data_IF_859892228971
#
_entry.id   IF_859892228971
#
_cell.length_a   1.000
_cell.length_b   1.000
_cell.length_c   1.000
_cell.angle_alpha   90.00
_cell.angle_beta   90.00
_cell.angle_gamma   90.00
#
_symmetry.space_group_name_H-M   'P 1'
#
loop_
_entity.id
_entity.type
_entity.pdbx_description
1 polymer ?
#
# COMPACT_ATOMS: atom_id res chain seq x y z
N UNK A 1 6.10 -10.18 -18.71
CA UNK A 1 7.16 -11.08 -18.26
C UNK A 1 8.38 -10.29 -18.73
N UNK A 2 9.67 -10.45 -17.29
CA UNK A 2 10.86 -10.29 -18.15
C UNK A 2 11.67 -10.29 -19.16
N UNK A 3 12.24 -9.48 -19.89
CA UNK A 3 13.28 -9.58 -21.27
C UNK A 3 14.13 -10.77 -20.72
N UNK A 4 14.11 -11.93 -21.52
CA UNK A 4 15.02 -12.50 -21.97
C UNK A 4 16.05 -12.10 -22.96
N UNK A 5 16.97 -12.41 -22.53
CA UNK A 5 18.10 -11.59 -23.34
C UNK A 5 19.43 -12.91 -23.70
N UNK A 6 20.06 -12.67 -24.99
CA UNK A 6 20.98 -13.41 -24.86
C UNK A 6 21.84 -13.45 -23.77
N UNK A 7 23.01 -14.28 -23.36
CA UNK A 7 23.83 -14.30 -22.36
C UNK A 7 25.08 -13.51 -22.85
N UNK A 8 25.71 -12.72 -22.18
CA UNK A 8 26.61 -11.95 -22.03
C UNK A 8 26.46 -10.66 -23.09
N UNK A 9 24.70 -10.18 -23.34
CA UNK A 9 24.78 -9.04 -24.16
C UNK A 9 25.61 -7.88 -23.22
N UNK A 10 26.08 -7.02 -23.61
CA UNK A 10 26.40 -5.53 -22.93
C UNK A 10 25.53 -5.08 -22.74
N UNK A 11 24.27 -4.91 -23.59
CA UNK A 11 23.18 -4.28 -22.67
C UNK A 11 22.57 -4.25 -21.21
N UNK A 12 22.43 -5.78 -21.08
CA UNK A 12 22.43 -6.60 -19.40
C UNK A 12 23.02 -5.95 -18.36
N UNK A 13 24.67 -5.26 -18.47
CA UNK A 13 24.98 -4.66 -17.48
C UNK A 13 24.56 -2.91 -17.33
N UNK A 14 24.13 -2.25 -18.35
CA UNK A 14 23.58 -1.09 -18.65
C UNK A 14 22.52 -1.16 -18.04
N UNK A 15 21.58 -1.96 -18.53
CA UNK A 15 20.28 -2.00 -18.28
C UNK A 15 19.83 -2.33 -16.21
N UNK A 16 21.26 -3.39 -15.52
CA UNK A 16 21.01 -3.65 -14.62
C UNK A 16 21.54 -2.11 -13.74
N UNK A 17 22.38 -1.47 -14.12
CA UNK A 17 22.75 -0.13 -13.77
C UNK A 17 21.71 1.04 -13.77
N UNK A 18 20.72 0.58 -14.27
CA UNK A 18 19.57 1.49 -14.40
C UNK A 18 18.51 0.80 -13.97
N UNK A 19 18.36 -0.34 -12.80
CA UNK A 19 17.78 -0.61 -12.14
C UNK A 19 16.42 -1.59 -13.09
N UNK A 20 16.59 -2.08 -14.29
CA UNK A 20 15.92 -2.63 -15.30
C UNK A 20 16.38 -4.03 -15.36
N UNK A 21 14.78 -4.69 -14.92
CA UNK A 21 15.52 -6.24 -14.53
C UNK A 21 15.37 -6.80 -16.04
N UNK A 22 16.04 -8.02 -16.29
CA UNK A 22 16.41 -8.40 -17.61
C UNK A 22 17.03 -9.88 -17.19
N UNK A 23 16.18 -10.96 -17.66
CA UNK A 23 16.51 -12.25 -17.37
C UNK A 23 17.76 -12.76 -18.64
N UNK A 24 19.12 -13.21 -18.28
CA UNK A 24 19.90 -14.36 -18.87
C UNK A 24 18.72 -15.67 -19.92
N UNK A 25 19.44 -16.06 -20.75
CA UNK A 25 19.17 -17.43 -20.99
C UNK A 25 19.06 -18.64 -19.45
N UNK A 26 20.07 -18.76 -19.18
CA UNK A 26 20.54 -19.35 -18.18
C UNK A 26 19.13 -19.13 -16.73
N UNK A 27 19.01 -17.88 -16.49
CA UNK A 27 17.84 -17.88 -15.55
C UNK A 27 16.40 -18.44 -16.00
N UNK A 28 16.40 -17.83 -17.10
CA UNK A 28 14.73 -18.20 -17.79
C UNK A 28 14.60 -19.69 -17.92
N UNK A 29 15.79 -20.36 -18.59
CA UNK A 29 15.18 -21.76 -18.17
C UNK A 29 15.55 -22.99 -17.52
N UNK A 30 15.78 -21.86 -16.09
CA UNK A 30 15.91 -22.62 -14.80
C UNK A 30 14.57 -21.79 -14.06
N UNK A 31 14.26 -21.22 -14.35
CA UNK A 31 12.37 -20.77 -13.33
C UNK A 31 11.53 -21.09 -13.71
N UNK A 32 11.05 -22.15 -13.30
CA UNK A 32 9.40 -22.57 -12.77
C UNK A 32 8.30 -21.19 -12.60
N UNK A 33 7.81 -20.89 -13.56
CA UNK A 33 6.15 -20.12 -12.71
C UNK A 33 5.69 -20.70 -12.11
N UNK A 34 5.47 -20.30 -10.73
CA UNK A 34 4.67 -20.28 -10.01
C UNK A 34 3.57 -18.84 -9.97
N UNK A 35 1.95 -18.88 -9.38
CA UNK A 35 1.74 -17.73 -9.37
C UNK A 35 2.19 -17.18 -8.26
N UNK A 36 1.91 -15.93 -8.06
CA UNK A 36 2.16 -15.20 -6.76
C UNK A 36 1.44 -15.60 -5.65
N UNK A 37 1.09 -15.73 -4.76
CA UNK A 37 0.24 -15.54 -3.06
C UNK A 37 0.50 -13.94 -2.44
N UNK A 38 -0.91 -13.44 -2.84
CA UNK A 38 -0.83 -12.19 -2.31
C UNK A 38 -1.90 -12.36 -1.10
N UNK A 39 -1.82 -11.70 0.14
CA UNK A 39 -2.96 -11.82 0.81
C UNK A 39 -3.54 -10.14 1.12
N UNK A 40 -4.44 -9.97 1.47
CA UNK A 40 -4.96 -8.30 1.63
C UNK A 40 -5.94 -8.54 2.82
N UNK A 41 -5.44 -8.13 3.92
CA UNK A 41 -6.05 -7.66 5.31
C UNK A 41 -6.82 -6.34 5.11
N UNK A 42 -8.26 -6.66 4.59
CA UNK A 42 -8.77 -5.51 4.68
C UNK A 42 -9.47 -5.10 5.78
N UNK A 43 -9.30 -3.98 6.36
CA UNK A 43 -9.62 -3.22 7.67
C UNK A 43 -10.65 -2.33 7.43
N UNK A 44 -10.89 -1.89 5.85
CA UNK A 44 -11.46 -0.83 5.51
C UNK A 44 -13.22 -0.90 5.65
N UNK A 45 -13.86 -0.06 6.10
CA UNK A 45 -15.90 -0.07 6.14
C UNK A 45 -16.24 -0.52 5.03
N UNK A 46 -16.35 -0.33 4.17
CA UNK A 46 -16.86 -0.73 2.60
C UNK A 46 -16.17 -1.58 1.96
N UNK A 47 -15.93 -3.15 2.15
CA UNK A 47 -14.86 -3.77 1.83
C UNK A 47 -14.94 -4.16 0.57
N UNK A 48 -15.90 -4.35 -0.19
CA UNK A 48 -16.09 -4.98 -1.69
C UNK A 48 -15.75 -3.91 -2.75
N UNK A 49 -15.73 -2.11 -2.30
CA UNK A 49 -15.09 -1.45 -2.94
C UNK A 49 -13.95 -1.22 -2.91
N UNK A 50 -13.32 -1.57 -1.84
CA UNK A 50 -11.67 -1.28 -1.41
C UNK A 50 -11.06 -2.99 -2.08
N UNK A 51 -11.77 -3.56 -2.14
CA UNK A 51 -11.43 -5.22 -3.18
C UNK A 51 -11.14 -4.64 -3.98
N UNK A 52 -12.34 -4.34 -4.50
CA UNK A 52 -12.10 -3.99 -6.44
C UNK A 52 -10.99 -3.06 -6.38
N UNK A 53 -10.86 -1.78 -5.51
CA UNK A 53 -9.82 -0.58 -6.05
C UNK A 53 -8.41 -1.41 -5.98
N UNK A 54 -8.08 -2.22 -5.07
CA UNK A 54 -6.71 -3.21 -5.18
C UNK A 54 -6.67 -4.07 -6.04
N UNK A 55 -7.35 -4.70 -6.12
CA UNK A 55 -7.53 -5.62 -7.47
C UNK A 55 -7.42 -4.91 -8.72
N UNK A 56 -7.91 -4.07 -9.12
CA UNK A 56 -8.13 -3.33 -10.26
C UNK A 56 -6.14 -2.68 -10.40
N UNK A 57 -5.29 -2.66 -9.47
CA UNK A 57 -4.13 -2.33 -9.31
C UNK A 57 -3.13 -3.29 -9.52
N UNK A 58 -3.76 -4.40 -8.56
CA UNK A 58 -2.71 -5.63 -8.62
C UNK A 58 -2.63 -6.57 -10.10
N UNK A 59 -4.14 -6.48 -10.68
CA UNK A 59 -4.29 -6.61 -11.90
C UNK A 59 -3.77 -5.87 -13.37
N UNK A 60 -2.77 -4.82 -13.01
CA UNK A 60 -1.58 -4.45 -14.44
C UNK A 60 -0.52 -4.90 -14.09
N UNK A 61 -0.60 -6.04 -14.48
CA UNK A 61 0.73 -6.72 -14.80
C UNK A 61 0.56 -8.21 -15.35
N UNK A 62 1.61 -8.69 -15.95
CA UNK A 62 1.39 -10.52 -16.83
C UNK A 62 1.53 -11.19 -16.21
N UNK A 63 1.82 -10.99 -14.64
CA UNK A 63 2.39 -12.21 -13.45
C UNK A 63 0.90 -12.50 -12.93
N UNK A 64 1.25 -14.31 -12.87
CA UNK A 64 -0.28 -14.44 -11.83
C UNK A 64 -0.25 -14.61 -10.94
N UNK A 65 -1.43 -14.36 -10.17
CA UNK A 65 -1.35 -14.19 -8.96
C UNK A 65 -2.67 -14.66 -8.37
N UNK A 66 -2.33 -15.40 -7.15
CA UNK A 66 -3.24 -15.67 -6.06
C UNK A 66 -3.99 -14.76 -5.06
N UNK A 67 -4.95 -14.31 -4.99
CA UNK A 67 -5.15 -13.20 -4.01
C UNK A 67 -6.51 -13.80 -3.02
N UNK A 68 -5.68 -13.64 -1.93
CA UNK A 68 -6.80 -14.21 -0.69
C UNK A 68 -7.09 -12.67 0.11
N UNK A 69 -8.23 -12.89 0.76
CA UNK A 69 -8.25 -11.81 1.14
C UNK A 69 -8.79 -12.26 2.84
N UNK A 70 -7.96 -11.60 4.15
CA UNK A 70 -7.44 -11.65 5.52
C UNK A 70 -8.67 -11.04 6.07
N UNK A 71 -9.47 -11.49 7.12
CA UNK A 71 -10.14 -10.22 7.89
C UNK A 71 -9.06 -10.85 9.66
N UNK A 72 -9.79 -9.86 10.52
CA UNK A 72 -9.53 -9.55 11.90
C UNK A 72 -11.30 -10.72 12.39
N UNK A 73 -10.43 -11.49 13.29
CA UNK A 73 -11.83 -11.86 14.25
C UNK A 73 -12.54 -11.43 15.32
N UNK A 74 -11.65 -9.99 15.90
CA UNK A 74 -12.02 -9.67 16.99
C UNK A 74 -13.52 -8.43 16.15
N UNK A 75 -13.31 -7.85 15.02
CA UNK A 75 -14.06 -7.45 14.32
C UNK A 75 -15.33 -7.30 13.41
N UNK A 76 -16.38 -7.46 13.80
CA UNK A 76 -17.24 -7.69 12.97
C UNK A 76 -17.82 -6.46 12.12
N UNK A 77 -17.62 -6.80 10.70
CA UNK A 77 -17.68 -5.22 9.89
C UNK A 77 -19.30 -4.89 9.53
N UNK A 78 -19.88 -3.79 9.99
CA UNK A 78 -21.36 -3.72 9.69
C UNK A 78 -21.81 -3.11 8.67
N UNK A 79 -20.76 -3.16 7.38
CA UNK A 79 -21.47 -2.50 5.85
C UNK A 79 -20.99 -3.30 4.58
N UNK A 80 -20.63 -4.53 5.14
CA UNK A 80 -20.34 -5.55 4.28
C UNK A 80 -21.34 -6.92 4.68
N UNK A 81 -22.08 -7.61 3.67
CA UNK A 81 -23.11 -8.40 3.65
C UNK A 81 -22.19 -9.66 4.39
N UNK A 82 -22.81 -10.29 5.39
CA UNK A 82 -22.09 -11.35 6.09
C UNK A 82 -21.72 -13.06 5.08
N UNK A 83 -22.71 -12.84 3.97
CA UNK A 83 -22.62 -14.43 3.45
C UNK A 83 -21.54 -13.48 2.34
N UNK A 84 -20.87 -12.77 1.86
CA UNK A 84 -19.75 -11.98 1.19
C UNK A 84 -18.51 -12.62 2.21
N UNK A 85 -18.78 -11.94 3.67
CA UNK A 85 -17.21 -12.14 4.57
C UNK A 85 -17.31 -14.07 4.80
N UNK A 86 -18.29 -14.47 4.45
CA UNK A 86 -18.20 -16.23 4.67
C UNK A 86 -17.29 -17.16 3.76
N UNK A 87 -17.99 -16.26 2.33
CA UNK A 87 -17.58 -16.32 0.85
C UNK A 87 -16.43 -16.49 0.90
N UNK A 88 -15.83 -14.99 1.12
CA UNK A 88 -14.44 -14.73 0.66
C UNK A 88 -13.21 -14.19 1.41
N UNK A 89 -13.84 -14.17 2.98
CA UNK A 89 -12.73 -13.63 3.95
C UNK A 89 -12.45 -15.06 4.68
N UNK A 90 -11.16 -15.17 5.34
CA UNK A 90 -10.43 -16.50 5.99
C UNK A 90 -10.24 -15.29 7.29
N UNK A 91 -10.47 -16.05 8.21
CA UNK A 91 -9.69 -15.52 9.82
C UNK A 91 -7.65 -15.69 9.70
N UNK A 92 -7.58 -15.27 10.45
CA UNK A 92 -5.77 -15.18 10.40
C UNK A 92 -5.31 -16.35 10.95
N UNK A 93 -6.28 -17.03 11.80
CA UNK A 93 -5.87 -18.30 12.53
C UNK A 93 -5.78 -19.49 11.46
N UNK A 94 -6.36 -19.22 10.44
CA UNK A 94 -6.98 -20.47 9.13
C UNK A 94 -5.53 -20.16 8.45
N UNK A 95 -4.39 -19.04 8.31
CA UNK A 95 -3.91 -18.53 7.48
C UNK A 95 -2.43 -19.11 7.78
N UNK A 96 -2.25 -18.61 9.07
CA UNK A 96 -0.78 -18.82 10.08
C UNK A 96 0.14 -19.56 9.76
N UNK A 97 -0.39 -20.37 9.21
CA UNK A 97 0.78 -21.71 8.92
C UNK A 97 1.38 -21.09 7.22
N UNK A 98 0.46 -20.81 6.39
CA UNK A 98 1.09 -19.91 5.34
C UNK A 98 2.07 -19.31 5.18
N UNK A 99 2.24 -18.81 3.82
CA UNK A 99 3.67 -17.89 3.44
C UNK A 99 2.94 -17.74 2.24
N UNK A 100 2.77 -16.30 2.46
CA UNK A 100 2.83 -15.04 0.33
C UNK A 100 4.04 -14.63 0.53
N UNK A 101 3.89 -13.99 -1.29
CA UNK A 101 5.10 -13.55 -1.77
C UNK A 101 4.75 -11.76 -1.16
N UNK A 102 3.24 -11.43 -0.95
CA UNK A 102 2.95 -9.94 -0.90
C UNK A 102 1.82 -9.61 0.16
N UNK A 103 1.92 -9.48 0.97
CA UNK A 103 0.90 -8.43 1.82
C UNK A 103 0.09 -6.96 1.78
N UNK A 104 -1.00 -6.77 1.53
CA UNK A 104 -1.38 -5.36 1.69
C UNK A 104 -2.43 -5.39 2.49
N UNK A 105 -2.14 -4.35 3.91
CA UNK A 105 -3.09 -3.93 4.91
C UNK A 105 -3.32 -2.87 4.77
N UNK A 106 -4.89 -3.04 4.84
CA UNK A 106 -6.14 -1.54 4.53
C UNK A 106 -5.40 -0.58 5.29
N UNK A 107 -6.21 0.61 5.17
CA UNK A 107 -6.32 1.97 6.18
C UNK A 107 -7.69 0.57 6.88
N UNK A 108 -7.81 2.06 8.29
CA UNK A 108 -9.05 1.67 9.24
C UNK A 108 -9.84 2.94 9.68
N UNK A 109 -11.39 3.38 9.96
CA UNK A 109 -11.52 4.55 10.53
C UNK A 109 -11.73 4.32 11.90
N UNK A 110 -10.18 4.80 12.50
CA UNK A 110 -9.92 4.44 13.80
C UNK A 110 -8.78 5.40 14.73
N UNK A 111 -8.70 6.10 13.36
CA UNK A 111 -7.11 7.05 13.01
C UNK A 111 -7.04 7.87 14.38
N UNK A 112 -8.46 8.34 15.31
CA UNK A 112 -8.34 8.95 15.68
C UNK A 112 -8.42 8.28 17.41
N UNK A 113 -8.67 7.27 17.37
CA UNK A 113 -8.35 6.33 18.90
C UNK A 113 -6.86 6.02 18.84
N UNK A 114 -6.49 6.30 20.23
CA UNK A 114 -5.16 5.52 19.98
C UNK A 114 -4.86 3.94 20.06
N UNK A 115 -4.13 3.18 19.74
CA UNK A 115 -3.77 2.43 19.15
C UNK A 115 -4.06 1.32 19.73
N UNK A 116 -3.56 1.13 21.18
CA UNK A 116 -4.22 0.46 22.04
C UNK A 116 -5.69 -0.03 22.43
N UNK A 117 -6.30 1.47 22.52
CA UNK A 117 -7.94 1.17 22.69
C UNK A 117 -8.35 0.89 21.37
N UNK A 118 -8.10 0.28 20.56
CA UNK A 118 -8.75 -0.02 19.33
C UNK A 118 -8.51 -1.96 19.31
N UNK A 119 -10.20 -2.15 19.50
CA UNK A 119 -10.58 -3.39 19.74
C UNK A 119 -9.73 -4.78 19.39
N UNK A 120 -9.52 -4.42 18.11
CA UNK A 120 -8.27 -5.83 17.18
C UNK A 120 -6.85 -5.26 17.52
N UNK A 121 -6.44 -4.61 17.96
CA UNK A 121 -4.87 -4.23 18.34
C UNK A 121 -4.14 -5.52 18.48
N UNK A 122 -4.25 -6.28 19.40
CA UNK A 122 -3.64 -7.44 19.77
C UNK A 122 -3.59 -8.62 18.39
N UNK A 123 -4.42 -7.82 17.92
CA UNK A 123 -5.00 -9.43 17.03
C UNK A 123 -3.84 -8.97 15.75
N UNK A 124 -3.95 -7.50 15.23
CA UNK A 124 -3.25 -7.16 14.20
C UNK A 124 -1.60 -6.91 14.75
N UNK A 125 -1.40 -6.53 15.81
CA UNK A 125 0.05 -6.78 16.46
C UNK A 125 0.49 -8.25 16.12
N UNK A 126 -0.55 -9.13 16.42
CA UNK A 126 0.01 -10.64 15.90
C UNK A 126 0.62 -10.87 14.82
N UNK A 127 -0.11 -10.16 13.73
CA UNK A 127 -0.15 -9.93 12.57
C UNK A 127 0.90 -9.56 11.81
N UNK A 128 0.81 -8.10 12.46
CA UNK A 128 2.31 -7.74 12.24
C UNK A 128 3.53 -8.41 12.51
N UNK A 129 3.79 -9.38 13.25
CA UNK A 129 4.98 -9.87 13.79
C UNK A 129 4.93 -11.09 12.68
N UNK A 130 3.74 -11.78 12.37
CA UNK A 130 3.75 -13.32 11.69
C UNK A 130 4.29 -12.55 10.10
N UNK A 131 3.60 -11.36 9.98
CA UNK A 131 4.25 -10.79 8.47
C UNK A 131 5.75 -10.74 8.18
N UNK A 132 6.29 -10.29 9.12
CA UNK A 132 7.68 -10.70 9.21
C UNK A 132 8.33 -11.68 9.13
N UNK A 133 7.69 -12.68 8.96
CA UNK A 133 8.32 -14.15 8.85
C UNK A 133 8.09 -15.00 7.91
N UNK A 134 6.78 -14.50 7.51
CA UNK A 134 5.78 -15.37 7.01
C UNK A 134 5.39 -14.65 4.83
N UNK A 135 5.79 -13.02 4.73
CA UNK A 135 5.60 -12.43 4.11
C UNK A 135 6.91 -12.09 3.23
N UNK A 136 7.34 -11.66 2.02
CA UNK A 136 7.99 -11.31 1.34
C UNK A 136 8.63 -9.56 1.79
N UNK A 137 7.36 -9.15 0.99
CA UNK A 137 7.08 -7.70 1.09
C UNK A 137 5.57 -7.10 1.46
N UNK A 138 5.48 -6.24 2.47
CA UNK A 138 4.45 -5.61 2.91
C UNK A 138 4.02 -4.70 2.70
N UNK A 139 2.77 -3.93 2.11
CA UNK A 139 2.40 -2.62 1.95
C UNK A 139 1.06 -2.10 3.04
N UNK A 140 1.75 -1.25 3.62
CA UNK A 140 0.73 -0.95 4.76
C UNK A 140 0.53 0.80 4.68
N UNK A 141 -1.07 0.70 4.50
CA UNK A 141 -1.92 1.98 3.47
C UNK A 141 -2.67 2.53 4.89
N UNK A 142 -2.45 4.13 4.81
CA UNK A 142 -3.19 4.89 5.34
C UNK A 142 -2.94 4.89 6.89
N UNK A 143 -4.53 4.22 7.79
CA UNK A 143 -3.90 4.10 9.41
C UNK A 143 -2.98 2.73 9.36
N UNK A 144 -3.03 1.81 8.37
CA UNK A 144 -2.16 0.33 8.87
C UNK A 144 -0.67 1.21 8.78
N UNK A 145 -0.33 1.90 7.71
CA UNK A 145 1.00 2.68 7.90
C UNK A 145 1.33 3.08 9.25
N UNK A 146 0.66 4.16 9.64
CA UNK A 146 0.86 4.53 11.19
C UNK A 146 1.02 3.10 12.05
N UNK A 147 0.20 2.49 12.25
CA UNK A 147 -0.24 1.26 12.95
C UNK A 147 1.31 0.80 13.16
N UNK A 148 1.57 0.29 12.07
CA UNK A 148 3.05 -0.43 11.57
C UNK A 148 4.16 0.24 11.69
N UNK A 149 4.85 1.40 11.84
CA UNK A 149 5.50 2.50 12.06
C UNK A 149 5.17 2.82 13.57
N UNK A 150 3.97 2.63 14.28
CA UNK A 150 4.41 2.76 16.01
C UNK A 150 4.83 0.86 16.52
N UNK A 151 4.22 0.45 15.93
CA UNK A 151 4.35 -0.70 16.68
C UNK A 151 5.69 -1.77 16.17
N UNK A 152 6.55 -1.57 15.31
CA UNK A 152 7.51 -2.07 14.70
C UNK A 152 8.83 -0.81 15.02
N UNK A 153 8.87 0.14 15.09
CA UNK A 153 9.58 1.29 15.41
C UNK A 153 9.30 2.32 16.67
N UNK A 154 8.32 2.23 16.85
CA UNK A 154 8.10 2.96 17.96
C UNK A 154 7.47 4.84 17.72
N UNK A 155 7.08 4.75 16.05
CA UNK A 155 6.64 6.06 15.95
C UNK A 155 5.24 6.54 16.21
N UNK A 156 5.44 7.85 16.82
CA UNK A 156 3.91 8.06 17.29
C UNK A 156 3.15 8.46 16.30
N UNK A 157 1.75 8.67 16.17
CA UNK A 157 0.74 9.55 15.28
C UNK A 157 0.97 10.73 16.35
N UNK A 158 0.35 11.68 15.46
CA UNK A 158 -0.12 13.17 16.03
C UNK A 158 -1.21 13.50 15.48
N UNK A 159 -2.27 14.43 16.45
CA UNK A 159 -3.68 14.69 15.48
C UNK A 159 -3.53 15.97 15.00
N UNK A 160 -4.03 15.72 13.64
CA UNK A 160 -4.21 17.36 12.87
C UNK A 160 -5.01 17.95 13.22
N UNK A 161 -4.76 19.47 12.74
CA UNK A 161 -5.93 20.55 13.73
C UNK A 161 -6.82 20.77 12.42
N UNK A 162 -6.66 20.17 11.48
CA UNK A 162 -8.27 19.78 10.34
C UNK A 162 -7.82 18.70 9.33
N UNK A 163 -8.95 18.14 9.28
CA UNK A 163 -8.73 16.57 8.12
C UNK A 163 -7.65 17.08 7.01
N UNK A 164 -6.82 16.31 7.10
CA UNK A 164 -6.05 16.06 5.44
C UNK A 164 -6.65 15.60 4.94
N UNK A 165 -7.35 16.39 4.09
CA UNK A 165 -8.43 15.61 3.04
C UNK A 165 -8.23 16.30 1.36
N UNK A 166 -7.92 15.45 -0.02
CA UNK A 166 -8.14 16.12 -1.02
C UNK A 166 -6.84 15.36 -1.50
N UNK A 167 -6.08 15.79 -2.61
CA UNK A 167 -4.91 14.98 -3.33
C UNK A 167 -3.69 16.54 -3.59
N UNK A 168 -2.73 15.65 -2.89
CA UNK A 168 -1.89 16.24 -2.80
C UNK A 168 -0.34 16.13 -3.94
N UNK A 169 0.57 17.13 -3.96
CA UNK A 169 1.63 16.88 -4.45
C UNK A 169 2.86 16.39 -3.68
N UNK A 170 3.64 15.08 -4.09
CA UNK A 170 4.48 14.27 -3.29
C UNK A 170 5.69 14.88 -4.25
N UNK A 171 6.53 14.27 -3.44
CA UNK A 171 8.38 14.34 -4.10
C UNK A 171 8.91 13.10 -3.43
N UNK A 172 9.73 12.47 -5.19
CA UNK A 172 10.43 11.47 -4.80
C UNK A 172 11.39 11.86 -3.99
N UNK A 173 11.90 11.27 -3.08
CA UNK A 173 13.74 11.64 -2.07
C UNK A 173 14.59 10.65 -2.71
N UNK A 174 13.77 9.48 -3.16
CA UNK A 174 15.08 8.36 -3.10
C UNK A 174 14.11 7.62 -4.90
N UNK A 175 14.68 8.74 -6.17
CA UNK A 175 14.16 8.08 -7.48
C UNK A 175 14.57 7.23 -8.36
N UNK A 176 16.29 7.00 -7.45
CA UNK A 176 16.91 5.56 -7.92
C UNK A 176 16.44 4.58 -7.17
N UNK A 177 15.47 4.49 -6.28
CA UNK A 177 14.55 3.27 -5.77
C UNK A 177 13.87 2.50 -6.92
N UNK A 178 14.09 1.08 -7.11
CA UNK A 178 12.78 0.56 -7.60
C UNK A 178 11.57 0.99 -7.91
N UNK A 179 11.17 1.15 -6.61
CA UNK A 179 9.95 1.68 -6.08
C UNK A 179 9.10 2.93 -7.24
N UNK A 180 9.91 3.75 -7.31
CA UNK A 180 9.86 5.00 -7.94
C UNK A 180 9.94 5.23 -9.57
N UNK A 181 10.85 3.33 -9.92
CA UNK A 181 10.87 3.48 -11.65
C UNK A 181 9.83 4.46 -12.46
N UNK A 182 10.19 4.82 -13.53
CA UNK A 182 9.17 5.34 -14.45
C UNK A 182 8.24 6.34 -13.44
N UNK A 183 8.17 7.08 -11.90
CA UNK A 183 8.03 8.04 -11.78
C UNK A 183 8.71 9.17 -12.25
N UNK A 184 7.64 10.73 -11.67
CA UNK A 184 8.14 11.82 -12.63
C UNK A 184 8.86 12.22 -11.27
N UNK A 185 9.27 13.28 -10.87
CA UNK A 185 10.27 13.94 -9.40
C UNK A 185 8.74 14.13 -8.65
N UNK A 186 7.70 14.27 -9.42
CA UNK A 186 6.59 15.23 -8.68
C UNK A 186 5.23 14.23 -8.94
N UNK A 187 4.86 13.80 -8.13
CA UNK A 187 3.64 13.01 -7.93
C UNK A 187 2.11 13.08 -7.37
N UNK A 188 1.20 13.29 -7.59
CA UNK A 188 0.20 13.41 -6.45
C UNK A 188 -0.80 11.55 -6.06
N UNK A 189 -0.83 12.37 -4.61
CA UNK A 189 -1.34 11.28 -4.15
C UNK A 189 -2.69 11.88 -2.75
N UNK A 190 -3.96 10.88 -2.82
CA UNK A 190 -5.16 10.95 -2.45
C UNK A 190 -5.26 11.09 -0.72
N UNK A 191 -5.09 12.03 -0.02
CA UNK A 191 -5.17 11.78 0.92
C UNK A 191 -6.78 12.14 2.08
N UNK A 192 -7.08 11.34 2.70
CA UNK A 192 -8.24 11.39 3.96
C UNK A 192 -7.76 11.04 5.41
N UNK A 193 -7.02 11.80 6.09
CA UNK A 193 -6.85 11.74 7.68
C UNK A 193 -6.96 12.83 8.50
N UNK A 194 -6.89 12.39 9.96
CA UNK A 194 -6.85 13.05 11.13
C UNK A 194 -5.71 12.96 11.46
N UNK A 195 -4.83 12.24 11.30
CA UNK A 195 -3.38 12.13 12.19
C UNK A 195 -2.59 11.93 10.96
N UNK A 196 -1.08 12.56 11.36
CA UNK A 196 -0.27 12.20 11.19
C UNK A 196 1.36 11.76 11.26
N UNK A 197 2.05 11.39 10.81
CA UNK A 197 3.45 11.03 11.27
C UNK A 197 4.70 12.05 10.87
N UNK A 198 5.33 12.66 11.72
CA UNK A 198 6.57 13.54 11.71
C UNK A 198 7.52 12.74 10.94
N UNK A 199 8.13 13.83 10.47
CA UNK A 199 9.02 13.44 9.81
C UNK A 199 10.51 13.61 10.37
N UNK A 200 11.05 14.46 11.78
CA UNK A 200 11.67 14.41 12.79
C UNK A 200 11.95 13.12 12.96
N UNK A 201 10.73 12.29 13.41
CA UNK A 201 10.98 10.97 13.98
C UNK A 201 11.19 9.73 13.42
N UNK A 202 10.27 9.82 11.72
CA UNK A 202 11.05 9.03 11.04
C UNK A 202 12.52 8.65 10.63
N UNK A 203 12.96 10.65 10.39
CA UNK A 203 14.98 10.61 10.12
C UNK A 203 15.80 10.16 11.59
N UNK A 204 14.92 10.23 13.05
CA UNK A 204 15.29 9.84 13.68
C UNK A 204 15.60 8.44 13.84
N UNK A 205 15.31 7.35 13.48
CA UNK A 205 15.07 6.38 13.15
C UNK A 205 15.87 5.58 12.18
N UNK A 206 17.44 4.99 12.32
CA UNK A 206 18.09 4.30 11.08
C UNK A 206 17.61 3.41 11.01
N UNK A 207 16.81 2.99 10.95
CA UNK A 207 15.90 1.18 10.22
C UNK A 207 14.77 1.95 9.07
N UNK A 208 14.42 3.14 9.26
CA UNK A 208 13.43 3.64 8.16
C UNK A 208 14.34 4.76 7.55
N UNK A 209 13.47 4.53 6.14
CA UNK A 209 13.94 5.54 4.89
C UNK A 209 12.91 6.06 4.50
N UNK A 210 12.92 7.53 4.70
CA UNK A 210 12.18 8.27 4.03
C UNK A 210 12.05 8.21 2.93
N UNK A 211 11.14 8.22 1.94
CA UNK A 211 11.23 8.09 0.33
C UNK A 211 10.06 8.29 -0.10
N UNK A 212 9.33 9.27 -0.11
CA UNK A 212 8.40 10.52 -0.59
C UNK A 212 7.79 11.42 1.22
N UNK A 213 7.89 12.59 0.50
CA UNK A 213 7.17 13.68 1.17
C UNK A 213 6.28 14.50 0.49
N UNK A 214 5.85 15.41 1.00
CA UNK A 214 5.30 16.80 0.56
C UNK A 214 5.43 17.45 1.75
N UNK A 215 5.99 18.93 0.86
CA UNK A 215 5.65 20.51 2.28
C UNK A 215 4.18 20.53 2.66
N UNK A 216 3.29 20.05 1.57
CA UNK A 216 1.73 19.98 2.01
C UNK A 216 1.38 19.34 3.06
N UNK A 217 1.43 17.95 3.17
CA UNK A 217 1.01 16.98 3.12
C UNK A 217 1.79 16.21 4.47
N UNK A 218 3.38 16.18 4.61
CA UNK A 218 4.47 15.87 5.42
C UNK A 218 4.81 14.73 4.97
N UNK A 219 4.96 13.70 5.10
CA UNK A 219 5.59 12.35 5.45
C UNK A 219 4.52 11.51 4.59
N UNK A 220 4.83 11.09 3.62
CA UNK A 220 4.15 10.32 2.32
C UNK A 220 4.48 8.84 2.20
N UNK A 221 5.30 8.33 2.02
CA UNK A 221 6.06 7.30 1.73
C UNK A 221 7.22 7.00 2.77
N UNK A 222 7.41 6.10 3.43
CA UNK A 222 8.53 4.92 4.46
C UNK A 222 8.74 3.88 3.88
N UNK A 223 9.58 3.58 3.79
CA UNK A 223 10.79 2.57 3.60
C UNK A 223 11.30 1.53 4.68
N UNK A 224 11.13 0.66 5.01
CA UNK A 224 12.19 -0.01 5.69
C UNK A 224 12.60 -1.65 5.83
N UNK A 225 13.66 -2.13 6.35
CA UNK A 225 13.80 -3.69 5.90
C UNK A 225 14.45 -3.53 4.79
N UNK A 226 15.04 -2.85 3.86
CA UNK A 226 15.13 -3.15 2.57
C UNK A 226 13.81 -3.13 1.07
N UNK A 227 12.92 -2.65 1.74
CA UNK A 227 11.77 -3.11 0.63
C UNK A 227 10.87 -4.17 1.15
N UNK A 228 11.12 -4.63 2.08
CA UNK A 228 10.01 -5.75 3.20
C UNK A 228 8.79 -5.26 3.68
N UNK A 229 9.16 -4.11 4.22
CA UNK A 229 8.06 -2.91 4.38
C UNK A 229 7.79 -1.82 3.96
N UNK A 230 6.94 -1.53 3.35
CA UNK A 230 6.04 0.24 2.40
C UNK A 230 5.45 0.22 3.82
N UNK A 231 5.73 2.10 4.19
CA UNK A 231 3.93 2.90 4.64
C UNK A 231 4.10 3.98 3.95
N UNK A 232 2.67 3.97 3.38
CA UNK A 232 2.12 4.55 2.48
C UNK A 232 1.07 5.22 3.39
N UNK A 233 0.86 6.70 3.42
CA UNK A 233 0.19 7.53 4.69
C UNK A 233 -0.80 7.76 3.93
N UNK A 234 -0.97 7.93 2.35
CA UNK A 234 -2.02 8.52 1.53
C UNK A 234 -2.83 7.19 0.80
N UNK A 235 -3.57 7.47 -0.23
CA UNK A 235 -4.22 6.21 -0.94
C UNK A 235 -4.16 6.22 -2.34
N UNK A 236 -3.18 5.49 -2.69
CA UNK A 236 -2.97 5.53 -4.20
C UNK A 236 -3.85 4.53 -5.01
N UNK A 237 -4.65 4.20 -3.96
CA UNK A 237 -5.67 2.75 -4.38
C UNK A 237 -7.18 3.66 -5.03
N UNK A 238 -7.67 4.73 -4.05
CA UNK A 238 -8.57 5.50 -4.73
C UNK A 238 -8.98 5.23 -6.08
N UNK A 239 -9.99 4.93 -6.18
CA UNK A 239 -11.11 5.38 -7.38
C UNK A 239 -10.92 7.09 -7.55
N UNK A 240 -11.82 7.20 -8.57
CA UNK A 240 -11.99 8.60 -9.04
C UNK A 240 -12.89 9.54 -8.48
N UNK A 241 -14.09 8.25 -7.79
CA UNK A 241 -14.88 9.11 -6.92
C UNK A 241 -14.92 8.75 -5.45
N UNK A 242 -14.08 8.06 -4.87
CA UNK A 242 -13.89 8.10 -3.32
C UNK A 242 -14.20 9.11 -2.78
N UNK A 243 -12.87 10.02 -2.85
CA UNK A 243 -12.95 11.43 -2.20
C UNK A 243 -14.44 12.31 -2.12
N UNK A 244 -15.28 11.95 -3.77
CA UNK A 244 -16.85 12.83 -3.63
C UNK A 244 -17.52 11.99 -2.74
N UNK A 245 -17.69 10.89 -2.97
CA UNK A 245 -18.40 10.08 -1.90
C UNK A 245 -18.45 10.48 -0.87
N UNK A 246 -17.61 10.01 0.35
CA UNK A 246 -16.72 10.63 1.28
C UNK A 246 -17.24 12.14 1.87
N UNK A 247 -17.11 13.00 0.54
CA UNK A 247 -17.38 14.59 0.64
C UNK A 247 -18.52 14.59 1.39
N UNK A 248 -19.70 14.08 0.41
CA UNK A 248 -20.93 13.72 0.08
C UNK A 248 -21.68 13.03 1.15
N UNK A 249 -21.19 12.35 1.77
CA UNK A 249 -21.75 11.49 3.02
C UNK A 249 -21.29 12.89 4.25
N UNK A 250 -20.41 12.83 4.47
CA UNK A 250 -19.92 13.60 5.79
C UNK A 250 -20.65 14.74 5.59
N UNK A 251 -21.03 15.40 4.39
CA UNK A 251 -21.98 16.99 4.04
C UNK A 251 -23.51 16.75 4.57
N UNK A 252 -24.08 15.54 4.39
CA UNK A 252 -25.02 14.79 4.21
C UNK A 252 -25.62 15.10 6.39
N UNK A 253 -23.83 14.46 7.24
CA UNK A 253 -24.25 14.35 8.34
C UNK A 253 -24.23 16.08 9.08
N UNK A 254 -23.46 16.90 8.82
CA UNK A 254 -22.69 18.33 9.21
C UNK A 254 -22.26 19.02 8.36
N UNK A 255 -22.67 20.24 8.28
CA UNK A 255 -22.75 21.34 7.31
C UNK A 255 -20.79 22.02 7.01
N UNK A 256 -20.01 21.36 8.18
CA UNK A 256 -18.67 22.30 8.21
C UNK A 256 -17.70 21.20 7.72
N UNK A 257 -18.12 20.68 6.65
CA UNK A 257 -17.10 19.94 6.19
C UNK A 257 -16.61 20.45 4.84
N UNK A 258 -14.96 20.46 4.92
CA UNK A 258 -14.36 20.83 3.90
C UNK A 258 -14.59 19.87 2.43
N UNK A 259 -14.55 21.03 1.76
CA UNK A 259 -14.37 20.21 0.35
C UNK A 259 -12.85 19.58 0.18
N UNK A 260 -12.35 18.39 -0.48
CA UNK A 260 -11.10 17.92 -1.18
C UNK A 260 -10.42 19.12 -2.19
N UNK A 261 -9.30 19.11 -1.35
CA UNK A 261 -7.96 20.05 -2.39
C UNK A 261 -7.62 19.62 -3.51
N UNK A 262 -7.57 20.05 -4.55
CA UNK A 262 -7.38 20.10 -5.57
C UNK A 262 -7.77 18.49 -6.44
N UNK A 263 -8.93 18.36 -6.32
CA UNK A 263 -9.48 17.24 -6.27
C UNK A 263 -11.26 17.27 -7.54
N UNK A 264 -11.59 18.64 -7.36
CA UNK A 264 -12.74 18.75 -8.42
C UNK A 264 -11.93 19.92 -9.44
N UNK A 265 -12.87 19.59 -10.87
CA UNK A 265 -12.56 20.61 -11.85
C UNK A 265 -12.43 21.84 -10.94
N UNK A 266 -11.92 22.64 -11.47
CA UNK A 266 -12.26 24.22 -10.82
C UNK A 266 -12.45 24.38 -9.96
N UNK A 267 -12.26 23.81 -8.88
CA UNK A 267 -12.82 23.57 -7.00
C UNK A 267 -14.64 23.68 -7.44
N UNK A 268 -14.82 23.02 -8.29
CA UNK A 268 -16.69 23.24 -8.32
C UNK A 268 -17.02 21.80 -8.15
N UNK A 269 -17.57 21.45 -6.84
CA UNK A 269 -18.00 19.98 -6.68
C UNK A 269 -19.03 19.30 -7.43
N UNK A 270 -19.78 20.35 -8.53
CA UNK A 270 -20.76 19.74 -9.26
C UNK A 270 -20.12 19.23 -10.56
N UNK A 271 -18.33 19.64 -10.09
CA UNK A 271 -18.32 19.03 -11.51
C UNK A 271 -17.02 17.62 -11.31
N UNK A 272 -16.92 16.57 -12.15
CA UNK A 272 -16.69 15.74 -12.30
C UNK A 272 -15.31 15.55 -11.45
N UNK A 273 -14.77 14.64 -10.72
CA UNK A 273 -13.36 14.81 -10.03
C UNK A 273 -12.22 14.77 -11.04
N UNK A 274 -10.71 15.43 -10.90
CA UNK A 274 -9.83 15.23 -11.81
C UNK A 274 -8.92 14.47 -11.24
N UNK A 275 -8.84 13.47 -11.94
CA UNK A 275 -8.10 12.63 -11.41
C UNK A 275 -6.46 12.22 -11.93
N UNK A 276 -5.41 12.59 -11.00
CA UNK A 276 -3.93 12.93 -11.42
C UNK A 276 -2.88 11.68 -10.47
N UNK A 277 -3.39 10.81 -10.16
CA UNK A 277 -2.84 10.19 -8.97
C UNK A 277 -2.83 8.69 -10.03
N UNK A 278 -3.70 8.33 -11.40
CA UNK A 278 -3.58 6.77 -11.41
C UNK A 278 -2.72 6.22 -12.11
N UNK A 279 -1.65 7.15 -12.93
CA UNK A 279 -0.77 6.61 -13.68
C UNK A 279 0.41 6.12 -12.72
N UNK A 280 1.02 6.86 -11.82
CA UNK A 280 1.58 6.66 -10.83
C UNK A 280 1.13 5.66 -9.54
N UNK A 281 -0.25 5.52 -9.41
CA UNK A 281 -0.77 3.92 -8.14
C UNK A 281 -0.23 2.68 -9.38
N UNK A 282 -0.50 3.16 -10.89
CA UNK A 282 -0.53 1.62 -11.50
C UNK A 282 1.19 1.06 -11.36
N UNK A 283 2.09 2.19 -11.56
CA UNK A 283 3.36 2.13 -11.44
C UNK A 283 3.84 1.58 -10.32
N UNK A 284 3.19 2.47 -8.96
CA UNK A 284 3.59 1.84 -7.46
C UNK A 284 3.36 0.59 -7.57
N UNK A 285 2.45 -0.16 -7.69
CA UNK A 285 2.08 -1.56 -7.83
C UNK A 285 2.49 -2.37 -8.41
N UNK A 286 2.95 -1.80 -9.63
CA UNK A 286 3.50 -2.88 -10.23
C UNK A 286 5.23 -3.05 -10.48
N UNK A 287 5.93 -1.73 -9.42
CA UNK A 287 7.08 -1.66 -9.36
C UNK A 287 7.41 -2.32 -8.25
N UNK A 288 5.98 -2.20 -6.76
CA UNK A 288 6.04 -3.03 -5.90
C UNK A 288 6.32 -4.80 -6.02
N UNK A 289 5.01 -5.00 -6.89
CA UNK A 289 4.86 -6.27 -7.44
C UNK A 289 5.86 -7.07 -8.36
N UNK A 290 6.65 -6.41 -9.17
CA UNK A 290 8.59 -7.06 -9.49
C UNK A 290 8.99 -6.56 -8.79
N UNK A 291 9.65 -5.65 -8.18
CA UNK A 291 11.31 -5.60 -7.98
C UNK A 291 11.09 -5.79 -6.38
N UNK A 292 9.81 -5.82 -5.61
CA UNK A 292 9.68 -6.12 -4.22
C UNK A 292 9.16 -7.66 -3.55
N UNK A 293 8.51 -7.93 -4.50
CA UNK A 293 7.74 -9.73 -4.81
C UNK A 293 8.39 -10.10 -5.41
N UNK A 294 8.34 -9.82 -6.78
CA UNK A 294 8.58 -11.49 -7.93
C UNK A 294 10.01 -11.46 -7.65
N UNK A 295 11.33 -10.54 -7.92
CA UNK A 295 12.29 -10.33 -7.86
C UNK A 295 12.81 -11.28 -6.41
N UNK A 296 12.62 -10.74 -5.50
CA UNK A 296 12.85 -11.01 -4.16
C UNK A 296 12.42 -12.20 -3.51
N UNK A 297 11.02 -12.77 -3.60
CA UNK A 297 10.67 -14.16 -3.13
C UNK A 297 11.29 -15.23 -3.89
N UNK A 298 11.69 -16.14 -2.98
CA UNK A 298 12.20 -17.62 -3.19
C UNK A 298 11.33 -18.50 -4.04
N UNK A 299 11.70 -19.21 -4.94
CA UNK A 299 10.73 -19.69 -5.69
C UNK A 299 9.85 -20.91 -5.35
N UNK A 300 10.32 -21.87 -3.82
CA UNK A 300 9.97 -22.66 -2.86
C UNK A 300 9.64 -21.37 -1.85
N UNK A 301 7.96 -21.30 -1.76
CA UNK A 301 7.47 -20.13 -0.48
C UNK A 301 7.53 -20.54 0.72
N UNK A 302 7.92 -21.84 1.07
CA UNK A 302 8.62 -22.05 2.51
C UNK A 302 9.75 -21.77 2.96
N UNK A 303 10.42 -20.98 2.01
CA UNK A 303 11.98 -20.38 2.21
C UNK A 303 11.74 -19.15 2.85
N UNK A 304 10.92 -18.63 2.71
CA UNK A 304 10.41 -17.09 3.08
C UNK A 304 10.23 -16.63 4.44
N UNK A 305 11.77 -16.15 4.64
CA UNK A 305 12.17 -15.70 6.45
C UNK A 305 11.59 -13.88 6.79
#
# INVERSE_FOLDING_TARGET
MPLRLPDKLPAIELLKRENIFVMDNTRATTQDIRPLKIVILNLMPLKITTETDLIRLLSNTPLQMDVSFMKVKSHTPKNTPIEHMMMFYRDFEKMRDEKFDGMIITGAPVEQMDFEDVNYWDEISTIFDWARNHVTSTLYICWAAQAGLYYHYGIPKYPLEKKMFGVFRQHTLCPHLPIFRGFDDVFYMPHSRHTEVRKEDILANPELTLIADSPENGVSMVMARGGREFFITGHMEYASNTLDNEYKRDKDIRDDVDMPVNYYRDNNPDKEPLVTWRAHANLLYHNWINYYIYQETPYDISQIK
#
